data_IF_315976458287
#
_entry.id   IF_315976458287
#
_cell.length_a   1.000
_cell.length_b   1.000
_cell.length_c   1.000
_cell.angle_alpha   90.00
_cell.angle_beta   90.00
_cell.angle_gamma   90.00
#
_symmetry.space_group_name_H-M   'P 1'
#
loop_
_entity.id
_entity.type
_entity.pdbx_description
1 polymer ?
#
# COMPACT_ATOMS: atom_id res chain seq x y z
N UNK A 1 1.73 -6.61 -20.57
CA UNK A 1 1.14 -5.30 -19.21
C UNK A 1 1.67 -5.08 -17.96
N UNK A 2 1.58 -3.80 -17.50
CA UNK A 2 2.00 -3.69 -16.23
C UNK A 2 1.47 -3.66 -15.10
N UNK A 3 1.84 -4.56 -14.08
CA UNK A 3 0.85 -5.37 -13.19
C UNK A 3 1.55 -4.71 -11.53
N UNK A 4 0.78 -4.80 -10.85
CA UNK A 4 1.19 -4.74 -9.43
C UNK A 4 0.08 -4.83 -8.06
N UNK A 5 0.64 -4.93 -7.26
CA UNK A 5 -0.24 -5.51 -6.16
C UNK A 5 -1.00 -4.34 -5.05
N UNK A 6 -2.07 -4.16 -4.52
CA UNK A 6 -1.99 -3.34 -3.49
C UNK A 6 -3.38 -3.03 -2.61
N UNK A 7 -3.56 -2.52 -1.85
CA UNK A 7 -5.06 -2.18 -0.95
C UNK A 7 -5.52 -1.26 -1.37
N UNK A 8 -6.81 -1.15 -1.65
CA UNK A 8 -7.58 -0.07 -1.83
C UNK A 8 -7.74 0.72 -0.77
N UNK A 9 -7.99 2.25 -1.14
CA UNK A 9 -8.53 3.51 0.43
C UNK A 9 -10.44 3.09 0.30
N UNK A 10 -10.83 3.07 1.61
CA UNK A 10 -12.05 4.00 1.69
C UNK A 10 -12.11 5.00 1.46
N UNK A 11 -13.63 5.28 0.72
CA UNK A 11 -13.81 7.02 0.76
C UNK A 11 -13.48 8.11 1.62
N UNK A 12 -13.70 7.53 2.53
CA UNK A 12 -13.39 8.82 3.66
C UNK A 12 -12.29 8.78 3.42
N UNK A 13 -10.90 8.32 3.84
CA UNK A 13 -9.51 8.58 3.00
C UNK A 13 -9.55 9.65 1.71
N UNK A 14 -10.15 8.72 1.13
CA UNK A 14 -9.69 9.27 -0.22
C UNK A 14 -11.13 10.98 -0.37
N UNK A 15 -11.47 11.22 0.26
CA UNK A 15 -12.39 12.58 0.51
C UNK A 15 -11.27 13.36 1.11
N UNK A 16 -10.60 12.98 2.32
CA UNK A 16 -9.56 13.30 2.65
C UNK A 16 -8.32 14.01 2.20
N UNK A 17 -7.84 12.99 1.15
CA UNK A 17 -6.69 13.24 0.37
C UNK A 17 -7.23 14.01 -0.72
N UNK A 18 -8.47 14.57 -1.30
CA UNK A 18 -8.97 15.24 -1.83
C UNK A 18 -9.06 16.50 -1.77
N UNK A 19 -9.40 16.52 -0.12
CA UNK A 19 -9.37 18.13 0.32
C UNK A 19 -7.89 18.40 0.67
N UNK A 20 -7.16 17.38 1.06
CA UNK A 20 -5.46 18.01 0.99
C UNK A 20 -4.73 18.42 -0.13
N UNK A 21 -5.17 17.45 -1.33
CA UNK A 21 -4.55 17.89 -2.48
C UNK A 21 -4.90 19.32 -3.23
N UNK A 22 -6.69 19.40 -3.11
CA UNK A 22 -7.08 20.57 -3.43
C UNK A 22 -6.78 21.81 -2.66
N UNK A 23 -6.38 21.81 -1.57
CA UNK A 23 -5.50 22.87 -0.67
C UNK A 23 -4.24 23.34 -1.40
N UNK A 24 -3.41 22.15 -1.66
CA UNK A 24 -2.44 22.18 -1.98
C UNK A 24 -2.11 23.18 -3.19
N UNK A 25 -2.98 22.42 -4.49
CA UNK A 25 -3.16 23.41 -5.23
C UNK A 25 -4.03 24.40 -5.87
N UNK A 26 -4.42 25.18 -4.18
CA UNK A 26 -4.77 26.22 -4.24
C UNK A 26 -3.69 27.13 -3.63
N UNK A 27 -2.82 26.71 -2.59
CA UNK A 27 -1.78 27.49 -1.77
C UNK A 27 -0.35 27.76 -2.88
N UNK A 28 -0.58 26.80 -4.07
CA UNK A 28 0.77 26.71 -4.48
C UNK A 28 0.30 26.30 -6.26
N UNK A 29 -0.52 27.20 -6.76
CA UNK A 29 -0.92 27.12 -8.15
C UNK A 29 0.25 26.78 -9.58
N UNK A 30 1.51 27.83 -8.99
CA UNK A 30 2.08 27.76 -10.30
C UNK A 30 2.98 26.35 -10.37
N UNK A 31 2.94 25.29 -9.69
CA UNK A 31 4.28 24.24 -9.66
C UNK A 31 3.41 23.58 -10.39
N UNK A 32 4.53 23.13 -11.91
CA UNK A 32 4.42 22.02 -12.50
C UNK A 32 4.54 20.72 -11.52
N UNK A 33 3.28 20.20 -11.42
CA UNK A 33 3.17 18.98 -10.83
C UNK A 33 2.30 17.60 -11.11
N UNK A 34 2.17 16.50 -11.77
CA UNK A 34 1.49 15.30 -11.81
C UNK A 34 0.54 15.06 -10.72
N UNK A 35 -0.36 15.41 -10.20
CA UNK A 35 -1.34 15.11 -9.13
C UNK A 35 -2.01 13.51 -9.02
N UNK A 36 -1.75 12.62 -8.63
CA UNK A 36 -3.02 11.85 -8.28
C UNK A 36 -4.10 11.48 -8.51
N UNK A 37 -4.57 11.21 -9.39
CA UNK A 37 -6.25 11.24 -9.52
C UNK A 37 -6.43 10.25 -8.06
N UNK A 38 -7.60 10.56 -7.07
CA UNK A 38 -8.10 10.81 -6.07
C UNK A 38 -8.42 8.82 -5.91
N UNK A 39 -8.95 8.91 -7.23
CA UNK A 39 -9.39 7.28 -7.75
C UNK A 39 -8.30 6.48 -7.58
N UNK A 40 -7.44 6.88 -8.02
CA UNK A 40 -6.03 6.09 -8.55
C UNK A 40 -5.32 5.81 -7.40
N UNK A 41 -5.42 6.45 -6.34
CA UNK A 41 -4.48 6.26 -4.94
C UNK A 41 -4.98 5.32 -4.15
N UNK A 42 -3.39 4.37 -3.84
CA UNK A 42 -4.00 3.16 -3.47
C UNK A 42 -2.13 2.41 -2.65
N UNK A 43 -2.49 2.29 -1.59
CA UNK A 43 -1.31 1.21 -1.31
C UNK A 43 -0.77 0.37 -1.50
N UNK A 44 0.75 0.54 -2.27
CA UNK A 44 0.86 -0.65 -3.22
C UNK A 44 1.90 -1.22 -2.23
N UNK A 45 1.51 -2.81 -2.37
CA UNK A 45 2.38 -4.06 -1.83
C UNK A 45 3.80 -4.14 -2.74
N UNK A 46 3.51 -4.58 -3.84
CA UNK A 46 4.42 -4.77 -4.96
C UNK A 46 4.28 -4.61 -6.26
N UNK A 47 5.34 -4.09 -6.90
CA UNK A 47 5.36 -3.56 -8.40
C UNK A 47 5.85 -4.83 -9.24
N UNK A 48 5.13 -5.50 -10.38
CA UNK A 48 5.58 -6.49 -11.30
C UNK A 48 6.56 -5.65 -12.25
N UNK A 49 6.02 -4.74 -12.23
CA UNK A 49 6.85 -4.10 -14.30
C UNK A 49 5.67 -4.40 -15.02
N UNK A 50 6.38 -4.95 -16.30
CA UNK A 50 5.62 -5.35 -17.28
C UNK A 50 5.87 -7.05 -17.30
N UNK A 51 4.67 -7.33 -17.11
CA UNK A 51 4.60 -9.24 -17.23
C UNK A 51 3.54 -9.55 -18.66
N UNK A 52 3.78 -10.61 -18.75
CA UNK A 52 3.18 -11.28 -19.66
C UNK A 52 1.65 -12.17 -19.42
N UNK A 53 1.35 -12.58 -20.16
CA UNK A 53 -0.53 -12.84 -19.92
C UNK A 53 -0.54 -14.06 -19.05
N UNK A 54 0.05 -15.02 -19.90
CA UNK A 54 0.66 -16.36 -18.95
C UNK A 54 1.19 -16.06 -17.56
N UNK A 55 2.06 -15.19 -17.07
CA UNK A 55 2.44 -15.06 -15.78
C UNK A 55 1.30 -14.33 -14.75
N UNK A 56 -0.25 -13.80 -15.46
CA UNK A 56 -0.77 -13.40 -14.66
C UNK A 56 -1.29 -14.35 -13.15
N UNK A 57 -1.45 -15.88 -13.71
CA UNK A 57 -1.89 -16.82 -12.99
C UNK A 57 -1.47 -16.44 -11.98
N UNK A 58 0.37 -17.13 -11.69
CA UNK A 58 1.13 -17.10 -11.09
C UNK A 58 1.08 -15.80 -9.59
N UNK A 59 0.59 -14.48 -10.45
CA UNK A 59 0.49 -13.29 -9.30
C UNK A 59 -0.41 -13.70 -8.66
N UNK A 60 -1.82 -14.11 -9.20
CA UNK A 60 -2.91 -13.96 -8.43
C UNK A 60 -2.16 -15.60 -7.46
N UNK A 61 -2.05 -16.36 -7.93
CA UNK A 61 -1.54 -17.77 -7.09
C UNK A 61 -0.98 -17.33 -5.52
N UNK A 62 -0.14 -16.04 -5.97
CA UNK A 62 1.00 -16.13 -5.10
C UNK A 62 -0.03 -14.48 -4.03
N UNK A 63 -0.49 -13.91 -4.77
CA UNK A 63 -1.13 -13.48 -3.44
C UNK A 63 -2.25 -14.19 -2.64
N UNK A 64 -2.87 -14.89 -3.81
CA UNK A 64 -4.07 -15.70 -2.92
C UNK A 64 -3.27 -16.60 -1.62
N UNK A 65 -2.15 -17.21 -2.05
CA UNK A 65 -1.13 -18.30 -0.62
C UNK A 65 -1.07 -16.74 0.13
N UNK A 66 -0.20 -15.87 0.13
CA UNK A 66 -0.10 -14.60 1.25
C UNK A 66 -1.44 -14.25 1.75
N UNK A 67 -2.90 -14.39 1.66
CA UNK A 67 -3.73 -14.06 2.63
C UNK A 67 -3.87 -14.71 3.26
N UNK A 68 -4.29 -15.98 3.35
CA UNK A 68 -4.29 -16.91 4.36
C UNK A 68 -3.80 -17.21 5.36
N UNK A 69 -2.34 -16.56 5.28
CA UNK A 69 -1.49 -16.06 6.34
C UNK A 69 -2.40 -14.94 7.74
N UNK A 70 -2.77 -14.38 7.04
CA UNK A 70 -3.59 -13.03 7.78
C UNK A 70 -5.05 -12.98 7.51
N UNK A 71 -5.55 -12.61 9.11
CA UNK A 71 -6.37 -11.93 9.10
C UNK A 71 -6.77 -10.40 8.75
N UNK A 72 -7.82 -10.00 8.89
CA UNK A 72 -8.17 -8.54 8.44
C UNK A 72 -7.50 -7.89 9.75
N UNK A 73 -6.95 -6.71 9.50
CA UNK A 73 -6.21 -5.56 10.34
C UNK A 73 -6.21 -4.40 10.08
N UNK A 74 -5.45 -3.68 11.16
CA UNK A 74 -6.02 -2.01 11.05
C UNK A 74 -3.80 -1.74 10.76
N UNK A 75 -4.33 -0.35 10.17
CA UNK A 75 -3.88 0.53 9.68
C UNK A 75 -3.60 1.96 9.89
N UNK A 76 -2.98 3.30 9.67
CA UNK A 76 -3.11 4.30 10.06
C UNK A 76 -3.00 5.38 9.07
N UNK A 77 -3.59 6.06 8.32
CA UNK A 77 -2.98 6.96 6.74
C UNK A 77 -3.03 8.12 7.78
N UNK A 78 -1.97 8.91 7.95
CA UNK A 78 -1.38 10.34 8.16
C UNK A 78 -0.17 10.58 8.12
N UNK A 79 -0.41 11.92 8.43
CA UNK A 79 1.72 12.73 8.35
C UNK A 79 1.80 12.56 6.72
N UNK A 80 2.30 13.31 6.41
CA UNK A 80 3.03 13.99 5.28
C UNK A 80 4.39 14.10 4.93
N UNK A 81 4.74 13.56 4.07
CA UNK A 81 6.26 13.53 3.56
C UNK A 81 6.89 13.56 1.59
N UNK A 82 8.30 13.43 2.30
CA UNK A 82 8.66 13.49 0.25
C UNK A 82 9.35 13.00 0.01
N UNK A 83 9.91 12.40 -1.03
CA UNK A 83 11.12 11.16 -1.59
C UNK A 83 11.92 12.36 -2.91
N UNK A 84 13.41 12.58 -2.52
CA UNK A 84 13.73 11.64 -1.58
C UNK A 84 14.09 12.73 -0.72
N UNK A 85 14.14 13.66 -0.53
CA UNK A 85 13.88 14.58 0.67
C UNK A 85 13.55 16.25 0.47
N UNK A 86 13.44 17.10 1.41
CA UNK A 86 13.06 18.01 1.07
C UNK A 86 13.33 19.21 0.42
N UNK A 87 14.48 19.16 -0.17
CA UNK A 87 15.45 20.02 -0.86
C UNK A 87 15.30 19.52 -2.19
N UNK A 88 15.17 18.10 -2.09
CA UNK A 88 15.23 17.95 -3.95
C UNK A 88 13.77 17.12 -4.33
N UNK A 89 12.52 17.49 -3.39
CA UNK A 89 11.43 16.67 -3.34
C UNK A 89 11.08 16.63 -4.87
N UNK A 90 10.83 15.06 -5.30
CA UNK A 90 10.42 14.73 -6.71
C UNK A 90 9.11 13.94 -6.51
N UNK A 91 8.94 13.09 -5.04
CA UNK A 91 6.90 12.71 -4.85
C UNK A 91 6.63 13.23 -3.83
N UNK A 92 5.35 13.70 -3.76
CA UNK A 92 4.79 13.90 -2.57
C UNK A 92 3.46 12.92 -1.63
N UNK A 93 3.84 12.89 -0.95
CA UNK A 93 2.99 11.15 -0.10
C UNK A 93 2.62 11.72 1.01
N UNK A 94 1.10 10.32 1.89
CA UNK A 94 0.42 10.99 2.71
C UNK A 94 1.39 9.65 3.44
N UNK A 95 1.51 9.38 4.63
CA UNK A 95 2.52 8.17 5.61
C UNK A 95 1.13 7.19 5.90
N UNK A 96 1.55 6.46 5.88
CA UNK A 96 0.66 4.90 6.47
C UNK A 96 1.56 3.91 7.55
N UNK A 97 1.01 4.44 8.67
CA UNK A 97 1.94 3.54 9.74
C UNK A 97 1.52 2.18 10.49
N UNK A 98 2.36 1.42 10.59
CA UNK A 98 1.81 -0.04 10.76
C UNK A 98 1.98 -0.61 12.34
N UNK A 99 1.21 -0.07 13.02
CA UNK A 99 1.66 -0.12 15.11
C UNK A 99 1.43 -1.95 15.27
N UNK A 100 0.98 -2.32 14.31
CA UNK A 100 0.81 -3.79 14.57
C UNK A 100 1.90 -4.77 14.26
N UNK A 101 2.65 -4.25 13.05
CA UNK A 101 2.87 -4.75 12.06
C UNK A 101 3.07 -5.48 10.95
N UNK A 102 1.58 -6.00 11.07
CA UNK A 102 0.82 -6.68 9.98
C UNK A 102 1.26 -6.43 8.55
N UNK A 103 0.90 -5.05 8.34
CA UNK A 103 1.24 -4.65 6.62
C UNK A 103 2.49 -4.98 6.33
N UNK A 104 3.26 -4.75 7.32
CA UNK A 104 4.82 -4.94 7.15
C UNK A 104 5.27 -7.04 6.42
N UNK A 105 4.54 -7.30 7.26
CA UNK A 105 4.27 -8.92 7.30
C UNK A 105 3.92 -9.38 6.13
N UNK A 106 2.38 -8.57 5.67
CA UNK A 106 1.79 -9.12 4.80
C UNK A 106 2.51 -8.97 3.36
N UNK A 107 3.37 -7.64 3.03
CA UNK A 107 4.35 -7.49 2.10
C UNK A 107 5.49 -8.35 2.19
N UNK A 108 6.07 -8.89 3.24
CA UNK A 108 7.05 -9.57 3.18
C UNK A 108 6.46 -10.92 2.82
N UNK A 109 5.67 -11.71 3.24
CA UNK A 109 5.05 -12.33 2.51
C UNK A 109 5.11 -12.69 1.28
N UNK A 110 4.33 -11.68 0.58
CA UNK A 110 3.67 -11.80 -0.57
C UNK A 110 5.22 -11.26 -1.08
N UNK A 111 6.47 -10.67 -1.40
CA UNK A 111 7.54 -10.43 -1.66
C UNK A 111 7.62 -12.28 -1.91
N UNK A 112 7.89 -13.06 -0.95
CA UNK A 112 8.35 -14.18 -0.74
C UNK A 112 7.71 -15.17 -1.87
N UNK A 113 6.21 -15.43 -1.70
CA UNK A 113 5.43 -16.04 -2.55
C UNK A 113 5.55 -15.45 -4.14
N UNK A 114 5.70 -14.34 -3.83
CA UNK A 114 6.35 -14.23 -5.55
C UNK A 114 7.83 -14.12 -5.85
N UNK A 115 8.41 -14.37 -5.38
CA UNK A 115 10.12 -14.85 -5.35
C UNK A 115 9.45 -16.18 -5.63
N UNK A 116 9.10 -16.85 -5.33
CA UNK A 116 9.11 -18.41 -5.27
C UNK A 116 8.22 -18.77 -6.88
N UNK A 117 7.46 -18.31 -6.98
CA UNK A 117 6.58 -17.61 -8.66
C UNK A 117 7.71 -17.13 -9.42
N UNK A 118 8.86 -16.64 -9.53
CA UNK A 118 9.88 -16.37 -10.38
C UNK A 118 10.26 -14.59 -10.37
N UNK A 119 9.34 -14.02 -9.92
CA UNK A 119 9.37 -12.57 -9.97
C UNK A 119 10.54 -12.17 -8.70
N UNK A 120 11.47 -11.24 -9.26
CA UNK A 120 12.15 -10.44 -8.52
C UNK A 120 11.45 -9.99 -7.45
N UNK A 121 12.54 -10.01 -6.16
CA UNK A 121 12.00 -9.00 -4.71
C UNK A 121 12.66 -7.77 -5.36
N UNK A 122 12.03 -6.69 -4.12
CA UNK A 122 12.25 -5.31 -4.67
C UNK A 122 13.50 -5.15 -3.24
N UNK A 123 14.50 -4.41 -3.77
CA UNK A 123 15.83 -4.73 -3.17
C UNK A 123 15.64 -3.78 -2.07
N UNK A 124 14.66 -3.13 -2.28
CA UNK A 124 14.83 -1.64 -1.31
C UNK A 124 13.81 -1.66 -0.37
N UNK A 125 13.98 -1.26 1.14
CA UNK A 125 13.36 -1.28 2.15
C UNK A 125 11.66 -1.09 1.62
N UNK A 126 11.31 -1.47 2.27
CA UNK A 126 9.22 -1.49 2.14
C UNK A 126 9.04 -0.23 2.60
N UNK A 127 8.80 0.88 2.00
CA UNK A 127 7.55 2.73 3.67
C UNK A 127 6.60 2.63 2.70
N UNK A 128 5.69 2.06 3.01
CA UNK A 128 4.27 2.12 2.96
C UNK A 128 4.35 3.55 3.41
N UNK A 129 3.35 3.76 1.74
CA UNK A 129 3.00 5.65 1.42
C UNK A 129 2.15 5.82 0.49
N UNK A 130 1.22 6.69 0.39
CA UNK A 130 0.49 7.23 -0.98
C UNK A 130 0.79 7.91 -1.72
N UNK A 131 1.02 7.95 -2.66
CA UNK A 131 1.66 9.01 -3.66
C UNK A 131 0.63 10.09 -3.94
N UNK A 132 0.78 11.45 -3.41
CA UNK A 132 -0.25 12.38 -3.88
C UNK A 132 -0.11 13.06 -5.12
N UNK A 133 1.37 13.65 -5.39
CA UNK A 133 1.59 13.74 -6.47
C UNK A 133 3.23 13.77 -6.67
N UNK A 134 3.55 14.21 -8.24
CA UNK A 134 5.22 13.98 -8.91
C UNK A 134 5.74 15.01 -9.03
N UNK A 135 6.63 15.58 -9.14
CA UNK A 135 7.30 17.01 -9.63
C UNK A 135 8.24 16.97 -10.77
N UNK A 136 7.92 17.38 -11.31
CA UNK A 136 8.74 16.76 -12.53
C UNK A 136 9.33 17.96 -13.30
N UNK A 137 9.66 19.15 -12.21
CA UNK A 137 10.45 20.04 -12.40
C UNK A 137 11.14 20.75 -11.08
N UNK A 138 12.53 21.42 -11.09
CA UNK A 138 12.73 21.71 -9.37
C UNK A 138 11.87 22.96 -9.10
N UNK A 139 11.62 23.87 -10.26
CA UNK A 139 10.93 25.07 -10.22
C UNK A 139 9.70 25.43 -9.14
N UNK A 140 9.73 26.15 -7.98
CA UNK A 140 8.75 25.50 -7.48
C UNK A 140 8.31 24.61 -6.14
N UNK A 141 9.22 23.04 -6.85
CA UNK A 141 8.77 22.13 -6.58
C UNK A 141 9.18 21.99 -4.80
N UNK A 142 10.37 23.06 -4.31
CA UNK A 142 10.85 23.39 -3.03
C UNK A 142 9.55 23.84 -2.20
N UNK A 143 8.82 25.05 -2.64
CA UNK A 143 8.07 25.80 -2.21
C UNK A 143 6.97 24.83 -1.68
N UNK A 144 6.33 24.05 -2.98
CA UNK A 144 5.43 22.86 -2.87
C UNK A 144 5.80 21.61 -1.49
N UNK A 145 6.48 21.07 -1.43
CA UNK A 145 7.23 20.39 -0.78
C UNK A 145 7.11 20.94 0.95
N UNK A 146 7.97 22.15 1.10
CA UNK A 146 7.71 22.96 2.16
C UNK A 146 5.86 23.11 2.63
N UNK A 147 5.10 23.79 1.45
CA UNK A 147 3.75 23.51 1.88
C UNK A 147 2.76 22.14 3.01
N UNK A 148 3.44 21.48 1.53
CA UNK A 148 2.95 20.23 2.28
C UNK A 148 3.24 19.47 2.97
N UNK A 149 4.38 19.37 3.95
CA UNK A 149 5.23 19.48 4.89
C UNK A 149 4.29 19.97 6.31
N UNK A 150 4.52 21.05 5.88
CA UNK A 150 3.63 22.32 6.67
C UNK A 150 1.67 22.36 6.76
N UNK A 151 0.97 21.54 6.05
CA UNK A 151 0.01 20.93 6.61
C UNK A 151 -0.51 19.27 7.57
N UNK A 152 -0.97 19.52 8.02
CA UNK A 152 -1.43 18.57 9.08
C UNK A 152 -1.95 17.32 8.45
N UNK A 153 -1.82 16.04 8.33
CA UNK A 153 -2.92 15.18 7.49
C UNK A 153 -2.71 14.49 8.63
N UNK A 154 -4.26 14.41 9.72
CA UNK A 154 -4.31 13.72 11.09
C UNK A 154 -4.41 11.94 10.93
N UNK A 155 -3.96 11.41 11.67
CA UNK A 155 -3.78 9.52 11.29
C UNK A 155 -5.69 9.45 11.22
N UNK A 156 -5.98 8.85 10.32
CA UNK A 156 -7.00 7.99 10.00
C UNK A 156 -6.98 6.39 10.34
N UNK A 157 -7.68 5.40 11.17
CA UNK A 157 -7.73 3.81 10.77
C UNK A 157 -8.47 3.83 9.29
N UNK A 158 -7.91 2.73 8.91
CA UNK A 158 -7.97 2.04 7.70
C UNK A 158 -7.89 0.36 7.87
N UNK A 159 -8.89 -0.16 7.82
CA UNK A 159 -8.84 -1.64 7.78
C UNK A 159 -8.45 -2.25 6.80
N UNK A 160 -7.57 -3.15 6.55
CA UNK A 160 -6.84 -4.00 5.34
C UNK A 160 -8.35 -5.18 5.54
N UNK A 161 -8.81 -5.56 4.27
CA UNK A 161 -9.46 -6.38 4.26
C UNK A 161 -9.10 -7.35 3.10
N UNK A 162 -8.34 -7.08 2.17
CA UNK A 162 -7.75 -7.66 0.54
C UNK A 162 -6.79 -6.70 0.07
N UNK A 163 -6.36 -7.97 -0.80
CA UNK A 163 -5.11 -7.44 -1.27
C UNK A 163 -5.56 -7.93 -3.15
N UNK A 164 -5.59 -6.80 -4.04
CA UNK A 164 -5.69 -6.61 -5.03
C UNK A 164 -4.68 -6.37 -6.35
N UNK A 165 -4.90 -7.31 -7.18
CA UNK A 165 -4.20 -7.45 -8.40
C UNK A 165 -4.41 -6.82 -9.20
N UNK A 166 -3.51 -5.70 -9.82
CA UNK A 166 -4.16 -4.36 -10.61
C UNK A 166 -3.34 -4.51 -12.22
N UNK A 167 -4.28 -4.31 -13.03
CA UNK A 167 -3.46 -3.92 -14.36
C UNK A 167 -3.15 -2.51 -14.84
N UNK A 168 -2.28 -1.64 -15.27
CA UNK A 168 -2.41 -0.33 -15.56
C UNK A 168 -1.64 -0.21 -16.87
N UNK A 169 -2.85 0.87 -17.39
CA UNK A 169 -2.67 1.01 -18.87
C UNK A 169 -2.46 2.40 -18.51
N UNK A 170 -1.73 3.11 -19.42
CA UNK A 170 -1.00 4.81 -19.63
C UNK A 170 -2.30 5.09 -20.76
N UNK A 171 -2.74 6.30 -20.82
CA UNK A 171 -3.22 6.71 -21.63
C UNK A 171 -2.75 8.84 -21.43
N UNK A 172 -3.38 9.03 -22.55
CA UNK A 172 -3.31 10.57 -23.01
C UNK A 172 -3.77 11.17 -21.74
N UNK A 173 -4.80 11.05 -20.90
CA UNK A 173 -5.82 11.07 -19.82
C UNK A 173 -5.21 10.63 -18.87
N UNK A 174 -4.18 10.19 -18.35
CA UNK A 174 -3.24 9.22 -17.09
C UNK A 174 -3.66 7.99 -17.02
N UNK A 175 -2.76 7.64 -16.03
CA UNK A 175 -3.19 5.85 -15.55
C UNK A 175 -4.78 5.48 -15.71
N UNK A 176 -4.74 4.37 -16.13
CA UNK A 176 -6.22 3.57 -15.76
C UNK A 176 -5.96 2.18 -14.88
N UNK A 177 -6.28 2.37 -13.92
CA UNK A 177 -6.21 0.75 -13.42
C UNK A 177 -7.35 -0.24 -13.46
N UNK A 178 -7.12 -1.45 -13.25
CA UNK A 178 -8.11 -2.10 -13.43
C UNK A 178 -7.74 -3.80 -12.88
N UNK A 179 -8.74 -3.76 -11.53
CA UNK A 179 -8.81 -4.95 -10.93
C UNK A 179 -8.68 -6.28 -12.26
N UNK A 180 -7.57 -7.24 -11.62
CA UNK A 180 -7.78 -8.64 -11.95
C UNK A 180 -7.82 -9.56 -11.25
N UNK A 181 -7.60 -9.52 -10.03
CA UNK A 181 -8.18 -10.73 -9.26
C UNK A 181 -7.93 -10.16 -7.52
N UNK A 182 -9.45 -10.73 -6.77
CA UNK A 182 -9.30 -9.87 -5.47
C UNK A 182 -9.12 -11.12 -4.66
N UNK A 183 -8.14 -10.88 -3.30
CA UNK A 183 -7.87 -11.53 -2.27
C UNK A 183 -8.04 -11.39 -1.00
N UNK A 184 -9.06 -12.06 -0.37
CA UNK A 184 -9.92 -11.39 0.79
C UNK A 184 -8.73 -11.74 1.62
N UNK A 185 -8.19 -11.36 3.00
CA UNK A 185 -7.78 -11.66 4.69
C UNK A 185 -9.44 -12.75 5.11
N UNK A 186 -8.45 -13.43 5.98
CA UNK A 186 -9.57 -14.08 6.49
C UNK A 186 -10.57 -13.09 8.20
N UNK A 187 -12.15 -13.48 7.86
CA UNK A 187 -12.68 -12.40 9.09
C UNK A 187 -11.89 -13.04 10.29
N UNK A 188 -11.37 -12.30 11.10
CA UNK A 188 -10.83 -12.24 12.34
C UNK A 188 -11.88 -13.09 13.27
N UNK A 189 -13.17 -12.86 13.10
CA UNK A 189 -14.69 -13.40 14.07
C UNK A 189 -14.81 -14.31 13.58
N UNK A 190 -14.40 -15.12 12.49
CA UNK A 190 -14.70 -16.64 12.14
C UNK A 190 -13.57 -17.28 12.41
N UNK A 191 -12.57 -16.82 12.68
CA UNK A 191 -11.32 -17.95 12.27
C UNK A 191 -11.98 -18.78 13.85
N UNK A 192 -12.13 -20.26 13.86
CA UNK A 192 -11.89 -21.36 15.08
C UNK A 192 -10.97 -20.60 16.21
N UNK A 193 -11.02 -21.11 17.84
CA UNK A 193 -10.39 -21.11 18.66
C UNK A 193 -9.43 -21.91 18.59
N UNK A 194 -7.80 -21.35 18.62
CA UNK A 194 -6.93 -22.35 18.42
C UNK A 194 -7.19 -22.88 19.22
N UNK A 195 -6.83 -24.53 19.33
CA UNK A 195 -6.79 -25.51 19.89
C UNK A 195 -5.97 -25.29 20.71
N UNK A 196 -5.80 -25.04 22.49
CA UNK A 196 -4.92 -24.88 23.30
C UNK A 196 -4.30 -26.00 23.21
N UNK A 197 -2.66 -25.92 23.19
CA UNK A 197 -1.48 -27.06 23.26
C UNK A 197 -2.23 -27.54 24.97
N UNK A 198 -2.61 -28.75 24.99
CA UNK A 198 -3.03 -29.53 26.35
C UNK A 198 -1.26 -30.04 26.76
N UNK A 199 -0.72 -29.26 27.50
CA UNK A 199 0.54 -29.98 28.73
C UNK A 199 0.46 -30.96 29.39
N UNK A 200 0.55 -32.28 28.47
CA UNK A 200 0.34 -33.04 29.29
C UNK A 200 0.97 -32.65 30.72
N UNK A 201 0.08 -32.90 31.82
CA UNK A 201 0.75 -33.36 32.99
C UNK A 201 1.43 -34.79 33.14
N UNK A 202 2.60 -34.26 33.06
CA UNK A 202 3.45 -36.30 33.29
C UNK A 202 2.92 -36.45 34.96
N UNK A 203 2.55 -37.80 35.50
CA UNK A 203 2.20 -38.07 36.49
C UNK A 203 3.18 -38.72 36.94
N UNK A 204 3.92 -38.20 37.82
CA UNK A 204 5.23 -38.75 38.62
C UNK A 204 4.62 -39.70 39.97
N UNK A 205 4.20 -40.88 39.29
CA UNK A 205 3.84 -42.13 40.70
C UNK A 205 5.30 -42.44 40.87
N UNK A 206 5.64 -42.54 42.41
CA UNK A 206 6.54 -42.89 42.72
C UNK A 206 6.59 -44.57 43.35
N UNK A 207 7.49 -44.76 43.69
CA UNK A 207 7.42 -46.03 44.55
C UNK A 207 9.14 -46.18 44.79
#
# INVERSE_FOLDING_TARGET
MRVFCAIELPEEVRGRLREHIERLRREVPDVAASWSRVENIHLTLKFFGNVARDEIAAISAAASQTVKEFSAFEIEVGGTGVFPRASRAQILWIGVNDPSGQLSALQRTLENECEAAGFPKEDRPYRPHLTIARLRKPEGARRLAKTHLGVQFNPMPVTVKEVIAFRSELSSKGSKYTAISHHQLSDPRKSPPQRGSSRGRGDAGGA
#
